data_IF_650783685280
#
_entry.id   IF_650783685280
#
_cell.length_a   1.000
_cell.length_b   1.000
_cell.length_c   1.000
_cell.angle_alpha   90.00
_cell.angle_beta   90.00
_cell.angle_gamma   90.00
#
_symmetry.space_group_name_H-M   'P 1'
#
loop_
_entity.id
_entity.type
_entity.pdbx_description
1 polymer ?
#
# COMPACT_ATOMS: atom_id res chain seq x y z
N UNK A 1 -5.79 -14.37 -20.68
CA UNK A 1 -4.14 -13.62 -20.29
C UNK A 1 -4.39 -12.81 -18.62
N UNK A 2 -4.19 -13.35 -17.50
CA UNK A 2 -3.96 -12.21 -16.43
C UNK A 2 -2.73 -11.48 -16.84
N UNK A 3 -2.79 -10.38 -16.30
CA UNK A 3 -2.03 -8.80 -15.90
C UNK A 3 -1.24 -9.12 -15.17
N UNK A 4 -0.03 -8.99 -15.30
CA UNK A 4 0.70 -9.24 -13.96
C UNK A 4 1.11 -8.15 -13.36
N UNK A 5 0.41 -7.77 -12.01
CA UNK A 5 -0.02 -6.64 -11.44
C UNK A 5 1.04 -6.80 -10.23
N UNK A 6 1.97 -5.86 -10.29
CA UNK A 6 3.14 -4.64 -9.67
C UNK A 6 3.47 -3.57 -9.93
N UNK A 7 4.18 -3.36 -8.68
CA UNK A 7 3.65 -1.66 -8.35
C UNK A 7 5.17 -1.02 -10.00
N UNK A 8 6.18 -1.77 -9.80
CA UNK A 8 7.19 -1.58 -11.20
C UNK A 8 6.80 -2.15 -12.31
N UNK A 9 5.63 -2.44 -12.64
CA UNK A 9 5.66 -2.58 -13.79
C UNK A 9 5.18 -1.39 -14.79
N UNK A 10 4.36 -0.21 -14.20
CA UNK A 10 4.59 0.93 -14.51
C UNK A 10 5.49 1.59 -15.12
N UNK A 11 6.57 1.65 -14.36
CA UNK A 11 8.20 2.07 -15.16
C UNK A 11 8.72 1.45 -15.47
N UNK A 12 8.69 0.47 -16.11
CA UNK A 12 9.16 -0.72 -17.55
C UNK A 12 8.13 -0.64 -18.52
N UNK A 13 6.83 0.14 -18.21
CA UNK A 13 6.33 0.17 -19.59
C UNK A 13 6.31 1.78 -19.86
N UNK A 14 7.18 2.31 -19.51
CA UNK A 14 7.15 3.41 -19.31
C UNK A 14 8.96 4.00 -20.04
N UNK A 15 9.58 3.10 -19.36
CA UNK A 15 10.92 2.87 -20.17
C UNK A 15 11.36 2.10 -21.79
N UNK A 16 10.38 1.10 -21.13
CA UNK A 16 10.33 0.67 -22.68
C UNK A 16 9.68 0.93 -24.14
N UNK A 17 8.72 1.04 -24.17
CA UNK A 17 7.83 2.15 -24.60
C UNK A 17 7.28 3.19 -24.67
N UNK A 18 6.94 3.98 -23.53
CA UNK A 18 6.13 5.30 -23.43
C UNK A 18 6.69 6.29 -23.42
N UNK A 19 8.13 6.45 -23.17
CA UNK A 19 8.96 7.39 -22.79
C UNK A 19 8.69 8.79 -23.60
N UNK A 20 8.64 8.19 -25.41
CA UNK A 20 8.94 9.00 -26.42
C UNK A 20 7.39 8.88 -27.19
N UNK A 21 6.19 10.02 -26.95
CA UNK A 21 5.13 9.68 -28.31
C UNK A 21 5.17 10.66 -29.55
N UNK A 22 4.96 10.25 -30.69
CA UNK A 22 5.21 11.28 -31.78
C UNK A 22 6.08 12.09 -31.62
N UNK A 23 7.38 11.45 -31.28
CA UNK A 23 8.20 12.44 -31.29
C UNK A 23 8.89 13.53 -30.25
N UNK A 24 7.57 13.22 -29.44
CA UNK A 24 8.22 14.13 -28.05
C UNK A 24 8.48 13.39 -26.54
N UNK A 25 9.11 13.62 -26.17
CA UNK A 25 9.71 13.07 -24.68
C UNK A 25 8.54 13.72 -23.85
N UNK A 26 7.89 12.39 -23.09
CA UNK A 26 7.19 12.92 -21.79
C UNK A 26 7.85 12.37 -19.97
N UNK A 27 6.93 13.28 -19.15
CA UNK A 27 7.80 12.35 -18.00
C UNK A 27 6.66 11.36 -17.23
N UNK A 28 6.80 10.57 -16.36
CA UNK A 28 6.22 9.79 -15.49
C UNK A 28 4.58 10.54 -15.52
N UNK A 29 4.86 12.08 -14.91
CA UNK A 29 3.17 12.37 -14.74
C UNK A 29 2.74 12.78 -15.51
N UNK A 30 3.21 13.09 -16.85
CA UNK A 30 2.69 13.35 -18.16
C UNK A 30 2.24 12.59 -18.68
N UNK A 31 2.85 11.65 -18.61
CA UNK A 31 2.12 10.31 -19.14
C UNK A 31 0.90 9.64 -18.34
N UNK A 32 1.15 9.20 -16.79
CA UNK A 32 -0.22 9.37 -16.15
C UNK A 32 -1.50 10.30 -16.29
N UNK A 33 -0.93 11.18 -16.87
CA UNK A 33 -2.36 12.06 -17.57
C UNK A 33 -2.92 11.60 -18.94
N UNK A 34 -1.75 11.46 -19.37
CA UNK A 34 -1.90 10.80 -21.20
C UNK A 34 -3.54 9.77 -20.86
N UNK A 35 -2.12 8.69 -20.13
CA UNK A 35 -2.98 7.16 -19.82
C UNK A 35 -4.21 7.97 -19.45
N UNK A 36 -4.97 8.75 -18.53
CA UNK A 36 -6.16 9.01 -18.52
C UNK A 36 -6.66 9.86 -18.84
N UNK A 37 -6.44 10.62 -20.01
CA UNK A 37 -7.30 11.06 -21.35
C UNK A 37 -7.45 10.27 -22.42
N UNK A 38 -6.96 8.96 -22.92
CA UNK A 38 -7.17 7.81 -23.40
C UNK A 38 -8.59 7.14 -22.66
N UNK A 39 -8.60 7.18 -21.25
CA UNK A 39 -9.28 5.80 -20.78
C UNK A 39 -11.02 7.83 -20.66
N UNK A 40 -10.62 8.96 -21.31
CA UNK A 40 -11.76 9.32 -21.50
C UNK A 40 -12.37 9.88 -19.67
N UNK A 41 -11.23 9.90 -18.78
CA UNK A 41 -11.48 10.84 -17.62
C UNK A 41 -11.20 12.09 -17.76
N UNK A 42 -12.42 12.91 -17.05
CA UNK A 42 -12.29 14.34 -16.65
C UNK A 42 -11.84 14.78 -16.02
N UNK A 43 -10.99 15.97 -16.02
CA UNK A 43 -9.89 16.56 -15.29
C UNK A 43 -9.99 16.13 -13.58
N UNK A 44 -11.43 16.75 -13.28
CA UNK A 44 -11.19 16.05 -11.90
C UNK A 44 -11.45 14.56 -11.05
N UNK A 45 -12.04 13.73 -12.00
CA UNK A 45 -11.75 12.20 -12.13
C UNK A 45 -10.35 12.04 -12.20
N UNK A 46 -9.42 12.94 -12.79
CA UNK A 46 -7.75 13.15 -13.04
C UNK A 46 -6.79 13.04 -11.49
N UNK A 47 -7.85 14.34 -11.43
CA UNK A 47 -6.85 14.73 -9.95
C UNK A 47 -7.44 14.11 -8.51
N UNK A 48 -8.48 13.07 -9.09
CA UNK A 48 -8.71 12.37 -7.69
C UNK A 48 -7.99 11.33 -7.72
N UNK A 49 -7.85 10.71 -8.87
CA UNK A 49 -6.93 9.62 -9.00
C UNK A 49 -5.51 9.52 -8.87
N UNK A 50 -5.46 10.76 -9.16
CA UNK A 50 -3.42 10.62 -9.00
C UNK A 50 -3.27 11.92 -7.80
N UNK A 51 -4.04 12.12 -7.30
CA UNK A 51 -4.18 12.55 -5.61
C UNK A 51 -3.22 14.25 -5.69
N UNK A 52 -3.67 15.01 -7.06
CA UNK A 52 -3.25 16.49 -7.20
C UNK A 52 -4.43 17.17 -7.42
N UNK A 53 -3.92 18.73 -7.82
CA UNK A 53 -5.11 19.53 -7.66
C UNK A 53 -5.98 19.45 -8.83
N UNK A 54 -6.74 20.08 -9.27
CA UNK A 54 -7.53 19.98 -10.75
C UNK A 54 -6.60 20.88 -10.82
N UNK A 55 -6.50 22.43 -10.70
CA UNK A 55 -5.14 23.55 -11.49
C UNK A 55 -4.21 22.39 -12.23
N UNK A 56 -3.46 21.90 -10.84
CA UNK A 56 -2.45 21.26 -11.52
C UNK A 56 -2.38 20.31 -13.11
N UNK A 57 -3.17 19.80 -13.05
CA UNK A 57 -3.80 18.55 -14.09
C UNK A 57 -4.35 19.19 -15.60
N UNK A 58 -5.26 20.71 -15.23
CA UNK A 58 -4.68 21.89 -16.30
C UNK A 58 -3.64 21.88 -16.80
N UNK A 59 -2.73 22.41 -16.20
CA UNK A 59 -1.31 23.04 -16.50
C UNK A 59 -0.75 21.94 -17.25
N UNK A 60 -0.67 20.37 -16.71
CA UNK A 60 -0.01 19.27 -17.18
C UNK A 60 -0.81 19.15 -18.22
N UNK A 61 -2.01 19.38 -18.74
CA UNK A 61 -2.83 18.80 -20.12
C UNK A 61 -2.40 20.07 -21.01
N UNK A 62 -2.22 21.41 -20.66
CA UNK A 62 -1.62 22.12 -21.38
C UNK A 62 -0.03 21.88 -22.11
N UNK A 63 1.22 21.47 -20.81
CA UNK A 63 2.19 21.40 -21.29
C UNK A 63 2.74 20.07 -22.07
N UNK A 64 1.73 19.32 -22.36
CA UNK A 64 1.15 18.03 -23.14
C UNK A 64 1.07 18.27 -24.69
N UNK A 65 0.06 19.45 -24.47
CA UNK A 65 -0.73 19.90 -25.82
C UNK A 65 0.67 20.25 -26.47
N UNK A 66 1.33 21.40 -25.91
CA UNK A 66 2.84 22.27 -26.60
C UNK A 66 3.89 21.36 -26.71
N UNK A 67 3.95 20.22 -25.80
CA UNK A 67 4.69 19.32 -26.80
C UNK A 67 4.59 18.43 -27.82
N UNK A 68 3.20 18.24 -27.77
CA UNK A 68 2.65 17.70 -29.38
C UNK A 68 2.55 18.70 -30.53
N UNK A 69 2.26 19.72 -30.31
CA UNK A 69 2.28 21.06 -31.01
C UNK A 69 0.85 21.13 -31.22
N UNK A 70 -0.30 20.78 -30.87
CA UNK A 70 -1.44 21.14 -31.00
C UNK A 70 -2.26 21.73 -29.45
N UNK A 71 -3.51 21.80 -29.66
CA UNK A 71 -4.12 23.00 -28.99
C UNK A 71 -5.78 22.12 -28.42
N UNK A 72 -5.77 21.02 -28.95
CA UNK A 72 -7.18 20.31 -28.38
C UNK A 72 -6.86 18.70 -27.90
N UNK A 73 -7.28 18.06 -26.44
CA UNK A 73 -7.13 17.15 -25.55
C UNK A 73 -7.19 15.72 -26.89
N UNK A 74 -8.41 16.28 -27.90
CA UNK A 74 -8.45 15.03 -28.67
C UNK A 74 -6.99 14.79 -29.42
N UNK A 75 -6.04 15.81 -29.65
CA UNK A 75 -5.39 15.53 -30.61
C UNK A 75 -4.51 14.82 -29.88
N UNK A 76 -4.54 14.52 -28.41
CA UNK A 76 -3.79 14.18 -27.86
C UNK A 76 -3.94 12.15 -28.27
N UNK A 77 -5.34 11.82 -27.97
CA UNK A 77 -5.05 10.38 -28.39
C UNK A 77 -5.07 9.78 -29.94
N UNK A 78 -5.70 11.05 -30.76
CA UNK A 78 -4.94 10.63 -32.49
C UNK A 78 -3.53 10.43 -32.09
N UNK A 79 -2.81 11.40 -31.41
CA UNK A 79 -1.04 11.39 -31.11
C UNK A 79 -0.29 10.00 -30.94
N UNK A 80 -1.08 9.31 -29.57
CA UNK A 80 -1.24 7.84 -28.83
C UNK A 80 -1.34 7.28 -29.98
N UNK A 81 -2.52 7.15 -30.80
CA UNK A 81 -3.38 5.98 -31.80
C UNK A 81 -2.07 5.93 -33.11
N UNK A 82 -1.49 7.20 -33.46
CA UNK A 82 -1.03 7.25 -34.58
C UNK A 82 0.72 6.90 -34.47
N UNK A 83 0.65 6.83 -32.81
CA UNK A 83 2.12 6.23 -32.47
C UNK A 83 2.01 4.77 -32.61
N UNK A 84 0.85 4.10 -32.43
CA UNK A 84 0.93 2.86 -32.58
C UNK A 84 1.13 2.49 -30.78
N UNK A 85 1.19 3.31 -30.05
CA UNK A 85 1.38 3.11 -28.43
C UNK A 85 0.10 2.61 -27.49
N UNK A 86 -0.79 3.06 -28.51
CA UNK A 86 -2.42 3.03 -27.30
C UNK A 86 -2.56 1.73 -26.46
N UNK A 87 -1.97 0.30 -27.17
CA UNK A 87 -1.78 -0.74 -26.26
C UNK A 87 -1.13 -0.75 -24.98
N UNK A 88 0.36 0.01 -25.38
CA UNK A 88 1.16 0.15 -23.48
C UNK A 88 0.38 1.17 -23.42
N UNK A 89 -0.06 2.41 -23.22
CA UNK A 89 -0.90 3.25 -22.60
C UNK A 89 -1.74 3.09 -21.79
N UNK A 90 -2.65 1.74 -22.51
CA UNK A 90 -3.68 1.25 -21.86
C UNK A 90 -3.34 0.56 -20.80
N UNK A 91 -2.18 -0.62 -20.69
CA UNK A 91 -1.55 -1.35 -19.74
C UNK A 91 -1.26 -0.68 -18.64
N UNK A 92 -0.15 0.51 -19.01
CA UNK A 92 -0.12 1.49 -18.21
C UNK A 92 -1.02 1.90 -17.06
N UNK A 93 -2.12 2.34 -17.88
CA UNK A 93 -3.24 2.73 -16.81
C UNK A 93 -3.87 2.06 -16.35
N UNK A 94 -4.27 0.37 -16.93
CA UNK A 94 -4.27 -0.66 -15.78
C UNK A 94 -3.33 -0.42 -14.41
N UNK A 95 -2.32 -0.16 -14.42
CA UNK A 95 -1.89 -0.57 -13.39
C UNK A 95 -1.26 0.63 -12.28
N UNK A 96 -1.67 2.15 -13.12
CA UNK A 96 -2.43 3.30 -12.62
C UNK A 96 -3.63 3.45 -11.29
N UNK A 97 -4.87 2.30 -12.02
CA UNK A 97 -5.84 2.47 -11.31
C UNK A 97 -5.87 1.10 -10.27
N UNK A 98 -4.86 0.01 -10.53
CA UNK A 98 -4.34 -0.70 -9.36
C UNK A 98 -3.77 -0.39 -8.40
N UNK A 99 -2.81 0.46 -8.28
CA UNK A 99 -1.86 1.14 -7.64
C UNK A 99 -2.80 2.04 -6.80
N UNK A 100 -3.78 2.97 -7.32
CA UNK A 100 -4.46 4.06 -6.82
C UNK A 100 -5.35 2.80 -5.93
N UNK A 101 -6.30 2.12 -6.51
CA UNK A 101 -7.04 1.65 -5.62
C UNK A 101 -6.46 0.62 -4.48
N UNK A 102 -5.38 -0.32 -4.88
CA UNK A 102 -4.52 -0.74 -3.48
C UNK A 102 -4.41 0.83 -2.48
N UNK A 103 -3.59 1.56 -2.57
CA UNK A 103 -3.16 2.54 -1.65
C UNK A 103 -4.90 3.27 -0.76
N UNK A 104 -6.18 3.48 -1.64
CA UNK A 104 -7.18 3.34 -0.84
C UNK A 104 -7.71 2.49 -0.17
N UNK A 105 -7.28 1.05 -0.15
CA UNK A 105 -7.78 0.25 0.34
C UNK A 105 -6.76 0.42 1.96
N UNK A 106 -5.55 0.55 1.71
CA UNK A 106 -4.41 0.48 3.22
C UNK A 106 -5.14 1.99 3.66
N UNK A 107 -5.37 3.10 3.36
CA UNK A 107 -5.81 4.16 4.09
C UNK A 107 -7.33 3.60 4.82
N UNK A 108 -7.92 2.71 3.82
CA UNK A 108 -9.33 2.40 4.65
C UNK A 108 -9.34 1.13 5.89
N UNK A 109 -7.97 0.67 5.65
CA UNK A 109 -7.49 -0.15 6.86
C UNK A 109 -7.10 0.43 8.16
N UNK A 110 -6.42 1.39 7.76
CA UNK A 110 -5.54 2.47 8.66
C UNK A 110 -6.84 3.47 9.23
N UNK A 111 -7.70 3.53 8.71
CA UNK A 111 -9.46 5.15 9.73
C UNK A 111 -9.87 3.41 10.45
N UNK A 112 -9.73 2.51 10.18
CA UNK A 112 -10.99 1.27 10.95
C UNK A 112 -10.20 0.26 11.53
N UNK A 113 -8.98 0.11 11.07
CA UNK A 113 -8.67 -1.50 11.73
C UNK A 113 -7.28 -0.76 12.71
N UNK A 114 -6.78 -0.09 12.01
CA UNK A 114 -4.80 0.10 12.84
C UNK A 114 -5.19 2.07 13.03
N UNK A 115 -5.79 2.35 14.17
CA UNK A 115 -6.17 3.54 14.65
C UNK A 115 -4.70 3.69 15.71
N UNK A 116 -4.21 2.81 16.79
CA UNK A 116 -3.13 2.90 17.59
C UNK A 116 -2.07 2.64 16.89
N UNK A 117 -1.84 2.52 15.76
CA UNK A 117 -0.23 2.27 14.75
C UNK A 117 0.00 0.43 15.47
N UNK A 118 0.93 -0.04 14.26
CA UNK A 118 1.72 -1.48 14.69
C UNK A 118 3.38 -0.89 14.27
N UNK A 119 3.90 -1.38 15.87
CA UNK A 119 5.41 -1.33 15.38
C UNK A 119 5.81 -2.62 14.78
N UNK A 120 6.63 -3.44 14.01
CA UNK A 120 7.24 -4.05 13.84
C UNK A 120 8.73 -3.85 13.28
N UNK A 121 9.45 -4.94 14.27
CA UNK A 121 10.64 -5.47 13.95
C UNK A 121 11.13 -6.32 13.24
N UNK A 122 12.49 -5.91 12.28
CA UNK A 122 13.15 -6.66 11.35
C UNK A 122 14.23 -6.27 11.54
N UNK A 123 15.17 -7.04 11.03
CA UNK A 123 16.72 -7.52 11.29
C UNK A 123 16.97 -6.91 9.42
N UNK A 124 17.48 -5.93 9.40
CA UNK A 124 18.42 -5.36 8.15
C UNK A 124 19.74 -5.60 7.44
N UNK A 125 20.02 -5.89 8.42
CA UNK A 125 21.40 -6.38 8.12
C UNK A 125 21.90 -7.49 7.48
N UNK A 126 20.74 -8.56 7.16
CA UNK A 126 21.29 -9.52 6.43
C UNK A 126 20.44 -9.58 5.05
N UNK A 127 19.95 -8.49 4.58
CA UNK A 127 19.40 -8.71 3.42
C UNK A 127 20.07 -7.14 2.58
N UNK A 128 19.72 -8.30 1.02
CA UNK A 128 20.46 -7.86 -0.21
C UNK A 128 20.25 -6.39 -0.84
N UNK A 129 20.89 -5.84 -1.35
CA UNK A 129 19.90 -4.64 -1.97
C UNK A 129 19.39 -4.59 -3.03
N UNK A 130 18.86 -5.10 -3.62
CA UNK A 130 17.33 -5.92 -4.33
C UNK A 130 16.09 -6.23 -3.73
N UNK A 131 16.42 -6.96 -2.38
CA UNK A 131 15.57 -6.78 -1.16
C UNK A 131 15.72 -5.39 -0.82
N UNK A 132 16.77 -4.85 -0.74
CA UNK A 132 15.87 -3.50 0.18
C UNK A 132 15.49 -2.10 -0.37
N UNK A 133 15.28 -2.24 -1.83
CA UNK A 133 14.39 -1.62 -2.97
C UNK A 133 13.23 -2.40 -3.19
N UNK A 134 12.83 -4.23 -2.45
CA UNK A 134 11.57 -4.32 -2.39
C UNK A 134 11.24 -4.14 -1.11
N UNK A 135 12.18 -4.11 0.30
CA UNK A 135 11.72 -3.34 2.00
C UNK A 135 11.56 -2.05 1.42
N UNK A 136 11.78 -0.71 0.62
CA UNK A 136 11.61 0.31 0.97
C UNK A 136 9.90 1.12 0.26
N UNK A 137 9.73 0.35 -0.93
CA UNK A 137 8.80 0.13 -1.42
C UNK A 137 6.97 -0.72 -0.77
N UNK A 138 7.83 -1.96 0.26
CA UNK A 138 7.24 -2.25 0.82
C UNK A 138 6.64 -1.59 2.48
N UNK A 139 8.04 -0.67 2.88
CA UNK A 139 7.74 -0.02 3.71
C UNK A 139 6.92 1.04 3.88
N UNK A 140 6.91 1.89 2.35
CA UNK A 140 6.22 2.75 2.09
C UNK A 140 4.37 1.83 1.90
N UNK A 141 4.15 1.27 1.51
CA UNK A 141 2.66 0.17 1.47
C UNK A 141 2.33 0.23 2.92
N UNK A 142 3.25 -0.26 3.77
CA UNK A 142 2.84 -0.07 5.67
C UNK A 142 2.70 1.00 6.38
N UNK A 143 3.37 1.61 5.59
CA UNK A 143 3.63 3.27 6.44
C UNK A 143 1.48 3.63 5.95
N UNK A 144 0.92 3.62 4.71
CA UNK A 144 0.15 4.18 4.18
C UNK A 144 -1.42 3.14 5.51
N UNK A 145 -1.14 2.21 6.12
CA UNK A 145 -1.97 1.23 6.62
C UNK A 145 -1.53 1.70 8.05
N UNK A 146 -0.86 2.62 8.28
CA UNK A 146 -0.54 3.03 9.86
C UNK A 146 0.70 1.53 10.68
N UNK A 147 1.07 1.54 9.68
CA UNK A 147 2.67 0.17 10.42
C UNK A 147 3.78 0.30 10.19
N UNK A 148 4.33 0.77 11.31
CA UNK A 148 6.03 0.99 10.98
C UNK A 148 6.65 -0.22 11.00
N UNK A 149 7.63 -0.65 10.05
CA UNK A 149 8.45 -0.88 9.78
C UNK A 149 10.36 -0.85 10.88
N UNK A 150 10.60 -0.96 11.60
CA UNK A 150 11.90 -0.60 12.07
C UNK A 150 13.15 -1.29 12.57
N UNK A 151 14.37 -1.47 12.21
CA UNK A 151 15.04 -2.39 12.57
C UNK A 151 15.11 -2.98 14.21
N UNK A 152 15.35 -4.05 14.31
CA UNK A 152 15.72 -4.75 15.36
C UNK A 152 16.90 -4.13 16.18
N UNK A 153 18.09 -3.77 15.76
CA UNK A 153 19.09 -3.86 16.70
C UNK A 153 18.88 -2.03 17.29
N UNK A 154 18.43 -0.83 15.80
CA UNK A 154 18.23 0.34 16.72
C UNK A 154 16.69 0.09 17.87
N UNK A 155 16.04 -0.52 17.78
CA UNK A 155 15.14 -0.50 19.06
C UNK A 155 15.55 -1.15 20.50
N UNK A 156 16.65 -2.59 20.23
CA UNK A 156 17.30 -2.67 21.05
C UNK A 156 18.20 -1.62 21.85
N UNK A 157 19.13 -0.55 20.89
CA UNK A 157 20.16 0.19 21.17
C UNK A 157 19.37 1.58 21.89
N UNK A 158 17.96 1.59 21.45
CA UNK A 158 16.62 2.61 22.17
C UNK A 158 16.29 2.05 23.39
N UNK A 159 16.48 0.73 23.93
CA UNK A 159 15.98 -0.21 25.04
C UNK A 159 14.11 0.32 24.39
N UNK A 160 13.86 0.55 23.40
CA UNK A 160 12.11 0.41 22.58
C UNK A 160 11.97 -0.51 21.93
N UNK A 161 12.49 -1.83 22.27
CA UNK A 161 12.30 -3.19 21.40
C UNK A 161 10.62 -3.58 22.05
N UNK A 162 10.09 -3.02 23.37
CA UNK A 162 9.31 -3.47 23.94
C UNK A 162 7.97 -3.21 23.29
N UNK A 163 8.10 -1.93 22.42
CA UNK A 163 6.72 -1.30 21.32
C UNK A 163 6.67 -2.28 20.16
N UNK A 164 7.95 -2.98 20.03
CA UNK A 164 7.71 -4.39 18.48
C UNK A 164 6.34 -4.90 19.01
N UNK A 165 4.87 -4.92 18.65
CA UNK A 165 4.34 -5.93 18.56
C UNK A 165 4.87 -7.25 18.08
N UNK A 166 5.28 -7.21 16.90
CA UNK A 166 5.27 -7.96 15.55
C UNK A 166 7.35 -8.24 15.48
N UNK A 167 7.23 -9.54 15.40
CA UNK A 167 8.86 -9.73 14.71
C UNK A 167 8.73 -10.28 12.53
N UNK A 168 9.13 -9.25 12.24
CA UNK A 168 9.23 -9.69 10.75
C UNK A 168 10.66 -10.29 10.59
N UNK A 169 10.70 -11.52 9.99
CA UNK A 169 11.87 -12.38 9.51
C UNK A 169 11.71 -12.11 7.96
N UNK A 170 12.96 -11.51 7.44
CA UNK A 170 12.77 -11.53 5.95
C UNK A 170 13.70 -12.74 5.58
N UNK A 171 13.24 -13.74 5.07
CA UNK A 171 13.59 -15.07 4.97
C UNK A 171 14.50 -14.77 3.36
N UNK A 172 15.84 -15.06 3.31
CA UNK A 172 16.42 -14.99 2.21
C UNK A 172 17.15 -15.85 1.82
N UNK A 173 17.90 -16.23 0.48
CA UNK A 173 18.78 -17.46 0.67
C UNK A 173 20.03 -17.32 1.23
N UNK A 174 20.60 -16.06 1.53
CA UNK A 174 21.61 -15.69 2.00
C UNK A 174 21.39 -16.04 3.96
N UNK A 175 20.04 -16.02 4.06
CA UNK A 175 19.81 -15.66 5.43
C UNK A 175 19.63 -17.60 5.91
N UNK A 176 18.66 -18.25 4.92
CA UNK A 176 18.59 -19.48 4.81
C UNK A 176 19.87 -20.35 4.88
N UNK A 177 20.89 -20.84 4.20
CA UNK A 177 22.33 -20.80 4.21
C UNK A 177 23.44 -20.29 5.27
N UNK A 178 23.15 -19.32 6.03
CA UNK A 178 23.48 -18.78 7.59
C UNK A 178 22.43 -20.25 8.19
N UNK A 179 21.21 -20.27 8.31
CA UNK A 179 20.79 -21.23 9.31
C UNK A 179 21.15 -22.47 9.06
N UNK A 180 21.37 -22.95 7.79
CA UNK A 180 21.94 -24.19 7.38
C UNK A 180 23.04 -24.75 8.08
N UNK A 181 24.09 -23.39 7.93
CA UNK A 181 25.47 -23.65 7.99
C UNK A 181 25.54 -23.74 9.94
N UNK A 182 24.42 -22.96 10.47
CA UNK A 182 24.49 -23.30 12.22
C UNK A 182 23.97 -24.72 12.70
N UNK A 183 22.84 -25.25 11.76
CA UNK A 183 22.27 -26.02 11.70
C UNK A 183 23.11 -27.34 12.29
N UNK A 184 23.81 -27.45 10.37
CA UNK A 184 24.99 -28.40 10.38
C UNK A 184 26.65 -28.54 11.73
N UNK A 185 26.37 -27.21 12.13
CA UNK A 185 27.56 -26.69 13.12
C UNK A 185 27.00 -27.83 14.58
N UNK A 186 25.85 -27.32 14.73
CA UNK A 186 25.19 -27.99 15.92
C UNK A 186 25.07 -29.59 16.01
N UNK A 187 24.84 -30.19 14.41
CA UNK A 187 24.88 -31.72 14.58
C UNK A 187 26.19 -32.30 14.41
N UNK A 188 26.95 -31.57 13.51
CA UNK A 188 28.23 -32.06 14.18
C UNK A 188 29.03 -31.68 15.51
N UNK A 189 28.73 -30.85 16.16
CA UNK A 189 28.78 -30.88 17.49
C UNK A 189 28.02 -32.06 18.60
N UNK A 190 27.04 -32.44 18.21
CA UNK A 190 26.15 -33.06 19.21
C UNK A 190 26.84 -34.47 18.22
N UNK A 191 27.22 -35.04 16.94
CA UNK A 191 28.18 -36.31 17.12
C UNK A 191 29.46 -36.17 17.31
N UNK A 192 30.42 -35.24 17.77
CA UNK A 192 31.34 -35.16 18.05
C UNK A 192 31.77 -34.71 20.20
N UNK A 193 30.30 -34.76 20.82
CA UNK A 193 30.17 -34.25 22.41
C UNK A 193 29.37 -35.56 22.45
N UNK A 194 30.47 -36.71 22.75
CA UNK A 194 29.70 -38.02 23.63
C UNK A 194 30.34 -37.92 25.06
N UNK A 195 31.03 -36.81 25.38
CA UNK A 195 31.40 -36.94 26.96
C UNK A 195 31.19 -35.39 27.20
N UNK A 196 30.33 -34.19 27.19
CA UNK A 196 30.12 -33.23 27.84
C UNK A 196 29.36 -32.52 27.84
N UNK A 197 28.49 -32.70 29.16
CA UNK A 197 27.64 -32.25 29.50
C UNK A 197 26.28 -30.98 29.02
N UNK A 198 25.12 -31.40 28.86
CA UNK A 198 24.47 -30.71 27.87
C UNK A 198 23.19 -29.57 28.70
N UNK A 199 23.86 -29.22 29.75
CA UNK A 199 22.96 -28.38 30.49
C UNK A 199 23.31 -26.71 29.85
N UNK A 200 24.41 -26.41 29.39
CA UNK A 200 24.79 -24.89 28.77
C UNK A 200 24.08 -24.61 27.56
N UNK A 201 23.60 -25.90 26.77
CA UNK A 201 23.36 -24.99 24.93
C UNK A 201 21.77 -25.12 25.24
N UNK A 202 21.01 -25.45 26.21
CA UNK A 202 19.62 -25.23 26.38
C UNK A 202 19.24 -24.28 27.07
N UNK A 203 20.18 -23.71 27.79
CA UNK A 203 20.02 -22.21 28.43
C UNK A 203 20.12 -21.12 27.87
N UNK A 204 21.48 -21.26 26.63
CA UNK A 204 21.45 -19.95 25.57
C UNK A 204 19.61 -20.00 24.77
N UNK A 205 19.44 -20.90 24.09
CA UNK A 205 18.31 -21.02 23.22
C UNK A 205 16.55 -20.65 24.11
N UNK A 206 17.16 -20.98 25.63
CA UNK A 206 15.79 -20.67 26.41
C UNK A 206 15.18 -19.47 26.47
N UNK A 207 16.84 -18.52 26.43
CA UNK A 207 17.21 -16.89 26.82
C UNK A 207 16.57 -16.31 25.83
N UNK A 208 15.95 -16.30 24.65
CA UNK A 208 15.77 -16.01 23.34
C UNK A 208 14.44 -15.98 23.41
N UNK A 209 13.67 -17.06 24.05
CA UNK A 209 12.02 -17.72 24.08
C UNK A 209 11.42 -16.55 25.12
N UNK A 210 11.81 -15.59 25.73
CA UNK A 210 11.45 -14.94 26.86
C UNK A 210 10.24 -14.07 26.77
N UNK A 211 9.71 -14.10 25.18
CA UNK A 211 8.73 -12.96 25.24
C UNK A 211 7.66 -13.59 23.99
N UNK A 212 6.86 -14.66 24.48
CA UNK A 212 5.92 -15.40 24.50
C UNK A 212 4.89 -14.97 23.90
N UNK A 213 4.53 -13.58 24.01
CA UNK A 213 3.68 -12.94 23.34
C UNK A 213 3.50 -12.62 21.68
N UNK A 214 4.95 -12.74 21.52
CA UNK A 214 4.78 -11.93 19.92
C UNK A 214 4.58 -12.72 18.75
N UNK A 215 4.07 -12.07 17.46
CA UNK A 215 4.03 -13.06 16.72
C UNK A 215 5.18 -13.07 15.46
N UNK A 216 5.81 -13.88 15.40
CA UNK A 216 6.70 -14.22 14.30
C UNK A 216 6.46 -14.68 13.25
N UNK A 217 6.73 -13.90 11.81
CA UNK A 217 6.26 -13.85 10.71
C UNK A 217 7.20 -13.79 9.71
N UNK A 218 7.07 -14.91 8.81
CA UNK A 218 8.16 -14.59 8.26
C UNK A 218 7.71 -14.36 6.53
N UNK A 219 8.45 -13.47 5.57
CA UNK A 219 8.19 -13.20 4.95
C UNK A 219 9.54 -13.54 3.64
N UNK A 220 8.61 -13.86 2.06
CA UNK A 220 9.89 -14.75 1.25
C UNK A 220 9.87 -13.77 0.10
N UNK A 221 11.30 -12.98 -0.24
CA UNK A 221 11.41 -12.39 -1.54
C UNK A 221 11.44 -13.22 -2.31
N UNK A 222 12.92 -14.39 -2.12
CA UNK A 222 13.28 -15.26 -2.90
C UNK A 222 12.98 -16.77 -3.78
N UNK A 223 12.58 -16.52 -4.86
CA UNK A 223 11.86 -17.65 -5.27
C UNK A 223 12.73 -19.15 -5.00
N UNK A 224 13.97 -18.93 -4.99
CA UNK A 224 14.39 -20.77 -4.53
C UNK A 224 14.46 -21.10 -3.24
N UNK A 225 13.67 -20.38 -2.02
CA UNK A 225 12.98 -20.44 -0.95
C UNK A 225 12.82 -21.74 -1.05
N UNK A 226 12.91 -23.54 -0.44
CA UNK A 226 12.10 -24.35 -0.32
C UNK A 226 11.23 -24.20 1.17
N UNK A 227 10.12 -24.03 0.86
CA UNK A 227 8.78 -23.69 1.83
C UNK A 227 8.62 -24.93 2.59
N UNK A 228 9.56 -26.05 2.54
CA UNK A 228 9.33 -27.32 3.53
C UNK A 228 10.75 -26.79 4.77
N UNK A 229 11.08 -25.19 4.61
CA UNK A 229 11.90 -25.10 5.81
C UNK A 229 11.84 -24.25 6.63
N UNK A 230 10.74 -24.28 6.52
CA UNK A 230 9.86 -22.93 7.38
C UNK A 230 8.52 -23.96 7.71
N UNK A 231 8.14 -24.87 7.93
CA UNK A 231 6.33 -25.45 8.21
C UNK A 231 5.98 -24.72 9.02
N UNK A 232 6.41 -24.67 10.27
CA UNK A 232 6.02 -24.03 12.14
C UNK A 232 5.70 -22.78 12.15
N UNK A 233 6.64 -21.90 10.78
CA UNK A 233 6.21 -20.47 10.83
C UNK A 233 4.89 -19.73 10.26
N UNK A 234 4.34 -18.91 10.98
CA UNK A 234 3.02 -18.36 9.51
C UNK A 234 3.93 -17.50 8.83
N UNK A 235 3.49 -17.25 7.30
CA UNK A 235 4.34 -16.57 6.47
C UNK A 235 3.69 -15.83 5.63
N UNK A 236 4.32 -15.16 4.83
CA UNK A 236 4.02 -14.46 3.42
C UNK A 236 4.28 -14.72 2.62
N UNK A 237 4.19 -15.47 1.54
CA UNK A 237 4.84 -14.87 0.17
C UNK A 237 4.62 -13.99 -0.71
N UNK A 238 6.09 -13.08 -1.19
CA UNK A 238 6.25 -12.35 -2.29
C UNK A 238 7.01 -12.76 -3.59
N UNK A 239 7.21 -14.36 -3.37
CA UNK A 239 8.04 -14.44 -4.45
C UNK A 239 7.45 -14.20 -5.83
N UNK A 240 6.29 -14.21 -6.44
CA UNK A 240 5.27 -13.63 -7.14
C UNK A 240 5.35 -12.34 -7.21
N UNK A 241 5.83 -11.98 -8.04
CA UNK A 241 5.73 -9.80 -8.32
C UNK A 241 4.18 -9.94 -8.63
N UNK A 242 3.35 -10.80 -9.32
CA UNK A 242 1.55 -10.55 -9.38
C UNK A 242 0.85 -10.35 -8.02
N UNK A 243 1.55 -10.61 -7.51
CA UNK A 243 1.30 -11.06 -5.85
C UNK A 243 1.10 -9.71 -5.56
N UNK A 244 2.45 -9.17 -5.32
CA UNK A 244 2.49 -8.03 -4.46
C UNK A 244 1.46 -7.27 -3.34
N UNK A 245 0.34 -6.80 -4.26
CA UNK A 245 -0.67 -6.54 -3.65
C UNK A 245 -1.56 -7.27 -2.67
N UNK A 246 -1.37 -8.48 -2.92
CA UNK A 246 -2.75 -9.40 -2.31
C UNK A 246 -1.66 -9.81 -1.05
N UNK A 247 -0.35 -9.81 -0.98
CA UNK A 247 0.66 -10.55 -0.20
C UNK A 247 0.97 -9.40 0.89
N UNK A 248 0.86 -8.14 0.26
CA UNK A 248 1.40 -6.57 1.23
C UNK A 248 -0.71 -6.74 2.52
N UNK A 249 -1.34 -7.13 1.48
CA UNK A 249 -2.84 -7.01 2.37
C UNK A 249 -3.12 -8.64 3.08
N UNK A 250 -2.20 -9.51 2.82
CA UNK A 250 -2.95 -10.51 3.51
C UNK A 250 -1.44 -10.31 4.71
N UNK A 251 -0.54 -9.82 4.68
CA UNK A 251 0.73 -9.72 5.41
C UNK A 251 -0.34 -8.35 6.98
N UNK A 252 -0.89 -7.72 6.30
CA UNK A 252 -1.69 -6.90 7.09
C UNK A 252 -2.75 -7.07 7.92
N UNK A 253 -3.26 -8.40 7.41
CA UNK A 253 -4.30 -9.12 8.02
C UNK A 253 -3.67 -10.17 9.39
N UNK A 254 -2.92 -10.58 8.83
CA UNK A 254 -1.62 -11.73 9.82
C UNK A 254 -1.64 -10.58 10.72
N UNK A 255 -1.07 -9.28 10.93
CA UNK A 255 -0.36 -8.50 11.32
C UNK A 255 -1.45 -7.67 12.56
N UNK A 256 -2.79 -7.32 12.06
CA UNK A 256 -3.83 -6.78 12.18
C UNK A 256 -4.31 -7.93 13.29
N UNK A 257 -4.94 -8.88 13.30
CA UNK A 257 -5.73 -9.95 13.61
C UNK A 257 -7.30 -9.78 13.96
N UNK A 258 -7.67 -8.62 12.61
CA UNK A 258 -8.94 -8.10 13.05
C UNK A 258 -9.62 -8.45 11.54
N UNK A 259 -10.81 -9.45 12.22
CA UNK A 259 -11.76 -10.09 11.00
C UNK A 259 -12.15 -8.69 10.32
N UNK A 260 -12.98 -7.55 10.15
CA UNK A 260 -12.53 -6.18 9.25
C UNK A 260 -11.99 -5.83 8.68
N UNK A 261 -10.81 -6.80 8.57
CA UNK A 261 -9.20 -6.14 7.57
C UNK A 261 -9.77 -7.22 6.79
N UNK A 262 -9.91 -8.92 7.25
CA UNK A 262 -10.26 -9.62 5.59
C UNK A 262 -11.31 -9.43 5.16
N UNK A 263 -12.64 -8.30 5.71
CA UNK A 263 -13.54 -8.18 5.18
C UNK A 263 -12.91 -7.53 3.90
N UNK A 264 -12.20 -6.08 4.10
CA UNK A 264 -11.75 -4.97 3.21
C UNK A 264 -10.65 -5.50 2.18
N UNK A 265 -10.09 -6.84 2.77
CA UNK A 265 -9.72 -7.80 2.00
C UNK A 265 -10.04 -8.47 0.79
N UNK A 266 -10.77 -8.89 1.17
CA UNK A 266 -12.04 -9.44 -0.13
C UNK A 266 -12.62 -8.46 -0.68
N UNK A 267 -12.87 -7.54 -0.47
CA UNK A 267 -13.49 -6.19 -1.35
C UNK A 267 -12.47 -5.54 -2.04
N UNK A 268 -10.92 -5.72 -2.21
CA UNK A 268 -10.26 -5.68 -2.89
C UNK A 268 -10.41 -6.49 -3.76
N UNK A 269 -9.81 -7.71 -3.86
CA UNK A 269 -10.00 -9.10 -4.28
C UNK A 269 -11.22 -9.01 -5.31
N UNK A 270 -12.12 -8.77 -5.21
CA UNK A 270 -13.33 -8.48 -6.18
C UNK A 270 -13.77 -7.32 -6.89
N UNK A 271 -12.91 -6.14 -6.45
CA UNK A 271 -13.07 -4.84 -7.05
C UNK A 271 -11.82 -5.06 -8.35
N UNK A 272 -10.51 -6.08 -7.90
CA UNK A 272 -9.09 -6.03 -8.51
C UNK A 272 -9.80 -7.12 -9.82
N UNK A 273 -10.82 -8.46 -9.46
CA UNK A 273 -11.10 -9.14 -10.37
C UNK A 273 -12.14 -8.22 -11.50
N UNK A 274 -13.21 -7.17 -10.72
CA UNK A 274 -13.79 -6.46 -11.88
C UNK A 274 -13.12 -5.74 -12.53
N UNK A 275 -11.89 -4.93 -12.10
CA UNK A 275 -11.14 -4.44 -12.91
C UNK A 275 -10.35 -4.97 -14.43
N UNK A 276 -9.87 -6.38 -13.67
CA UNK A 276 -9.45 -7.51 -14.86
C UNK A 276 -9.95 -7.73 -15.91
N UNK A 277 -11.86 -7.86 -15.30
CA UNK A 277 -12.88 -8.50 -16.40
C UNK A 277 -12.98 -7.42 -17.24
N UNK A 278 -13.28 -5.87 -16.74
CA UNK A 278 -13.74 -4.91 -17.66
C UNK A 278 -12.87 -4.66 -18.62
N UNK A 279 -11.03 -4.72 -18.42
CA UNK A 279 -9.81 -5.10 -19.24
C UNK A 279 -9.93 -5.57 -19.87
N UNK A 280 -9.79 -7.42 -19.93
CA UNK A 280 -10.27 -8.39 -20.81
C UNK A 280 -11.74 -8.21 -21.95
N UNK A 281 -12.60 -7.40 -21.67
CA UNK A 281 -13.82 -7.48 -22.43
C UNK A 281 -13.61 -6.33 -23.61
N UNK A 282 -12.14 -5.44 -23.50
CA UNK A 282 -11.96 -4.61 -24.22
C UNK A 282 -11.40 -4.59 -25.80
N UNK A 283 -11.29 -6.30 -25.87
CA UNK A 283 -10.66 -6.76 -26.97
C UNK A 283 -9.40 -6.75 -27.61
N UNK A 284 -8.64 -7.00 -26.71
CA UNK A 284 -7.04 -6.65 -27.01
C UNK A 284 -6.72 -7.86 -27.12
N UNK A 285 -7.55 -8.99 -27.54
CA UNK A 285 -6.74 -10.63 -28.19
C UNK A 285 -6.53 -10.31 -29.35
N UNK A 286 -5.34 -9.61 -29.87
CA UNK A 286 -4.77 -10.38 -30.65
C UNK A 286 -5.02 -10.11 -32.61
N UNK A 287 -6.48 -9.66 -32.57
CA UNK A 287 -6.73 -9.29 -34.14
C UNK A 287 -6.00 -8.17 -34.43
N UNK A 288 -5.30 -8.35 -35.67
CA UNK A 288 -5.42 -6.59 -36.50
C UNK A 288 -6.29 -6.00 -36.34
N UNK A 289 -6.13 -4.38 -35.89
CA UNK A 289 -7.29 -3.87 -35.63
C UNK A 289 -7.34 -2.91 -36.98
N UNK A 290 -8.55 -3.67 -37.95
CA UNK A 290 -9.20 -3.52 -38.80
C UNK A 290 -10.03 -2.24 -38.70
N UNK A 291 -9.43 -0.69 -39.02
CA UNK A 291 -9.78 0.52 -38.73
C UNK A 291 -11.65 0.29 -39.38
N UNK A 292 -12.86 0.71 -38.08
CA UNK A 292 -13.74 0.94 -38.63
C UNK A 292 -14.36 0.60 -36.88
N UNK A 293 -14.92 1.47 -35.86
CA UNK A 293 -15.77 1.46 -34.83
C UNK A 293 -16.03 2.33 -33.76
N UNK A 294 -16.62 3.33 -33.69
CA UNK A 294 -17.02 4.09 -32.40
C UNK A 294 -18.09 2.98 -32.08
N UNK A 295 -17.86 3.29 -30.54
CA UNK A 295 -18.61 2.49 -29.91
C UNK A 295 -18.64 2.95 -28.71
N UNK A 296 -19.96 3.01 -28.31
CA UNK A 296 -20.22 3.69 -26.98
C UNK A 296 -19.83 3.09 -25.93
N UNK A 297 -19.50 3.27 -25.03
CA UNK A 297 -19.14 2.83 -23.47
C UNK A 297 -20.42 3.23 -22.32
N UNK A 298 -21.67 2.86 -22.35
CA UNK A 298 -22.65 3.61 -21.82
C UNK A 298 -23.60 2.64 -21.84
N UNK A 299 -23.59 1.75 -20.60
CA UNK A 299 -25.14 1.35 -20.17
C UNK A 299 -25.17 0.45 -19.48
N UNK A 300 -23.61 -0.66 -19.23
CA UNK A 300 -23.98 -1.74 -18.12
C UNK A 300 -22.98 -1.63 -16.90
N UNK A 301 -22.45 -0.22 -16.71
CA UNK A 301 -21.56 0.14 -15.57
C UNK A 301 -22.91 0.98 -14.21
N UNK A 302 -24.03 1.60 -15.14
CA UNK A 302 -24.71 1.95 -14.20
C UNK A 302 -25.35 1.12 -13.51
N UNK A 303 -26.21 -0.07 -13.44
CA UNK A 303 -26.94 -1.20 -12.81
C UNK A 303 -25.90 -1.81 -11.67
N UNK A 304 -24.35 -2.15 -11.91
CA UNK A 304 -23.30 -2.02 -10.94
C UNK A 304 -23.71 -0.95 -10.06
N UNK A 305 -23.23 0.71 -10.19
CA UNK A 305 -23.45 1.66 -9.58
C UNK A 305 -24.94 1.54 -8.54
N UNK A 306 -25.86 1.34 -9.17
CA UNK A 306 -27.06 1.01 -8.13
C UNK A 306 -27.24 0.37 -7.07
N UNK A 307 -26.65 -1.31 -7.51
CA UNK A 307 -26.36 -2.32 -6.50
C UNK A 307 -25.75 -1.94 -5.13
N UNK A 308 -24.41 -1.24 -5.68
CA UNK A 308 -23.47 -0.98 -4.42
C UNK A 308 -23.95 0.47 -3.50
N UNK A 309 -24.82 1.30 -4.16
CA UNK A 309 -25.51 2.49 -3.56
C UNK A 309 -26.27 1.72 -2.49
N UNK A 310 -27.52 0.62 -3.38
CA UNK A 310 -28.01 0.13 -2.16
C UNK A 310 -27.74 -0.50 -0.92
N UNK A 311 -26.42 -0.90 -1.04
CA UNK A 311 -25.99 -1.79 -0.37
C UNK A 311 -25.39 -0.80 0.45
N UNK A 312 -24.73 0.34 0.75
CA UNK A 312 -24.16 0.89 1.47
C UNK A 312 -25.50 1.66 2.14
N UNK A 313 -26.57 2.12 1.71
CA UNK A 313 -27.45 2.71 2.13
C UNK A 313 -28.19 1.36 3.52
N UNK A 314 -28.21 0.35 3.01
CA UNK A 314 -28.65 -0.92 4.14
C UNK A 314 -28.16 -1.29 4.98
N UNK A 315 -26.60 -0.96 5.17
CA UNK A 315 -25.22 -1.17 6.17
C UNK A 315 -25.68 -0.01 7.00
N UNK A 316 -26.29 1.22 6.77
CA UNK A 316 -26.16 2.51 7.19
C UNK A 316 -27.65 2.50 8.19
N UNK A 317 -28.57 2.15 7.69
CA UNK A 317 -29.68 1.59 7.86
C UNK A 317 -29.68 0.69 9.23
N UNK A 318 -28.97 -0.19 8.76
CA UNK A 318 -28.68 -1.36 10.63
C UNK A 318 -27.81 -1.08 11.30
N UNK A 319 -27.10 0.00 10.77
CA UNK A 319 -26.21 0.86 12.34
C UNK A 319 -27.15 1.37 12.86
N UNK A 320 -27.80 2.29 12.47
CA UNK A 320 -29.01 3.15 12.89
C UNK A 320 -29.85 2.18 13.99
N UNK A 321 -30.42 0.94 13.11
CA UNK A 321 -31.75 0.16 14.06
C UNK A 321 -30.93 -0.37 15.22
N UNK A 322 -29.54 -1.01 15.33
CA UNK A 322 -29.29 -1.75 15.93
C UNK A 322 -28.59 -0.75 17.41
N UNK A 323 -28.49 1.04 17.06
CA UNK A 323 -27.84 1.61 18.31
C UNK A 323 -29.46 2.13 18.91
N UNK A 324 -30.17 2.08 18.95
CA UNK A 324 -31.48 2.85 19.57
C UNK A 324 -31.34 1.96 21.01
N UNK A 325 -31.64 3.07 21.88
CA UNK A 325 -31.60 2.19 23.40
C UNK A 325 -33.23 2.13 23.40
N UNK A 326 -33.14 0.71 23.90
CA UNK A 326 -34.76 0.42 24.42
C UNK A 326 -34.72 1.27 25.83
N UNK A 327 -35.71 2.13 25.61
CA UNK A 327 -36.37 2.54 26.91
C UNK A 327 -36.66 1.88 27.73
N UNK A 328 -36.45 1.81 28.66
CA UNK A 328 -36.83 0.92 29.93
C UNK A 328 -37.61 1.84 30.84
N UNK A 329 -38.70 1.94 30.42
CA UNK A 329 -39.97 2.60 31.33
C UNK A 329 -40.22 2.56 32.58
N UNK A 330 -39.32 3.11 33.96
CA UNK A 330 -39.83 3.30 35.07
C UNK A 330 -40.14 4.70 35.93
N UNK A 331 -41.17 4.88 36.16
CA UNK A 331 -41.91 5.66 37.00
C UNK A 331 -41.15 6.79 37.94
N UNK A 332 -41.67 7.81 37.58
CA UNK A 332 -42.42 8.83 38.80
C UNK A 332 -41.05 9.30 39.83
N UNK A 333 -41.18 10.70 40.35
CA UNK A 333 -41.30 11.44 40.95
C UNK A 333 -40.78 12.89 41.39
N UNK A 334 -41.45 13.89 40.93
CA UNK A 334 -41.37 14.69 42.19
C UNK A 334 -40.29 16.51 41.35
N UNK A 335 -40.91 17.12 41.42
CA UNK A 335 -40.62 18.42 41.87
C UNK A 335 -39.49 19.45 41.61
N UNK A 336 -38.67 20.72 40.87
CA UNK A 336 -39.39 21.54 41.33
C UNK A 336 -38.77 22.97 40.13
N UNK A 337 -39.97 24.18 39.97
CA UNK A 337 -39.44 25.25 39.37
C UNK A 337 -38.71 25.90 40.07
N UNK A 338 -37.59 26.52 38.90
CA UNK A 338 -37.07 28.13 39.14
C UNK A 338 -36.68 28.44 37.42
N UNK A 339 -37.85 29.15 37.28
CA UNK A 339 -37.25 30.61 36.40
C UNK A 339 -36.27 31.58 36.27
N UNK A 340 -35.36 31.46 35.41
CA UNK A 340 -34.59 32.47 35.21
C UNK A 340 -34.37 33.07 34.01
N UNK A 341 -34.74 33.95 32.98
CA UNK A 341 -33.88 35.05 32.06
C UNK A 341 -32.86 34.47 31.99
N UNK A 342 -31.77 34.68 31.09
CA UNK A 342 -31.17 35.92 30.05
C UNK A 342 -30.69 35.42 28.76
N UNK A 343 -31.01 35.82 27.60
CA UNK A 343 -30.19 36.12 26.33
C UNK A 343 -28.65 36.77 26.29
N UNK A 344 -27.78 36.12 26.54
CA UNK A 344 -26.26 36.59 25.81
C UNK A 344 -26.03 36.59 24.79
N UNK A 345 -25.88 37.42 24.19
CA UNK A 345 -25.13 37.90 23.17
C UNK A 345 -23.72 37.89 22.89
N UNK A 346 -23.46 36.16 22.36
CA UNK A 346 -21.86 36.36 22.17
C UNK A 346 -20.77 37.40 21.22
N UNK A 347 -20.48 38.63 22.08
CA UNK A 347 -19.86 39.55 21.32
C UNK A 347 -18.45 38.77 20.87
N UNK A 348 -18.06 38.57 19.39
CA UNK A 348 -16.74 38.10 19.72
C UNK A 348 -15.26 39.03 20.18
N UNK A 349 -14.89 38.66 20.63
CA UNK A 349 -13.04 39.84 20.48
C UNK A 349 -12.49 39.14 18.81
N UNK A 350 -12.24 40.77 18.96
CA UNK A 350 -11.02 41.15 17.78
C UNK A 350 -9.35 39.95 17.46
N UNK A 351 -8.99 40.50 16.39
CA UNK A 351 -7.87 39.69 16.18
C UNK A 351 -6.79 40.48 16.91
N UNK A 352 -5.76 39.94 17.02
CA UNK A 352 -4.22 40.38 17.27
C UNK A 352 -3.16 38.89 16.97
N UNK A 353 -2.05 38.94 17.21
CA UNK A 353 -1.28 39.09 16.10
C UNK A 353 -0.53 38.18 15.75
N UNK A 354 -0.15 38.41 14.25
CA UNK A 354 1.09 37.32 13.86
C UNK A 354 2.75 37.20 14.85
N UNK A 355 3.00 36.05 14.99
CA UNK A 355 4.41 36.10 14.85
C UNK A 355 4.58 34.79 15.28
N UNK A 356 5.63 34.14 14.26
CA UNK A 356 6.60 32.66 14.80
C UNK A 356 6.07 31.85 14.10
N UNK A 357 6.84 30.97 12.79
CA UNK A 357 7.15 30.12 12.21
C UNK A 357 7.78 29.23 13.15
N UNK A 358 6.98 28.04 13.47
CA UNK A 358 7.92 27.04 13.64
C UNK A 358 8.63 26.22 12.84
N UNK A 359 9.96 25.97 12.49
CA UNK A 359 10.43 25.49 11.96
C UNK A 359 9.98 23.97 11.71
N UNK A 360 9.94 22.89 10.70
CA UNK A 360 9.95 21.79 10.35
C UNK A 360 9.08 20.78 11.43
N UNK A 361 8.68 20.15 10.74
CA UNK A 361 8.33 18.59 10.92
C UNK A 361 9.26 17.72 10.26
N UNK A 362 9.75 17.20 10.35
CA UNK A 362 10.45 16.24 9.52
C UNK A 362 9.99 14.90 9.55
N UNK A 363 9.69 14.05 8.79
CA UNK A 363 9.18 13.39 8.27
C UNK A 363 9.99 12.11 8.88
N UNK A 364 9.98 10.62 9.43
CA UNK A 364 10.94 10.24 9.75
C UNK A 364 11.85 8.88 8.79
N UNK A 365 10.68 9.40 7.11
CA UNK A 365 11.39 9.30 6.29
C UNK A 365 12.71 9.44 5.78
N UNK A 366 12.72 11.40 6.22
CA UNK A 366 14.39 11.61 5.45
C UNK A 366 15.25 11.14 6.53
N UNK A 367 15.11 11.06 7.32
CA UNK A 367 16.31 10.49 8.26
C UNK A 367 17.06 8.89 7.86
N UNK A 368 15.81 8.05 7.24
CA UNK A 368 16.84 6.96 7.05
C UNK A 368 17.63 7.37 5.35
N UNK A 369 16.82 7.90 4.68
CA UNK A 369 17.58 8.32 3.42
C UNK A 369 18.91 9.21 3.96
N UNK A 370 18.97 10.04 4.88
CA UNK A 370 20.16 10.50 5.28
C UNK A 370 21.36 9.79 5.81
N UNK A 371 20.53 8.85 6.68
CA UNK A 371 21.58 7.73 7.45
C UNK A 371 22.15 6.82 6.49
N UNK A 372 21.38 6.44 5.64
CA UNK A 372 22.31 5.60 4.51
C UNK A 372 23.25 6.44 3.69
N UNK A 373 23.26 7.50 3.05
CA UNK A 373 24.21 8.69 2.50
C UNK A 373 25.21 8.84 3.17
N UNK A 374 25.31 9.21 4.28
CA UNK A 374 26.18 9.14 5.36
C UNK A 374 27.19 7.87 5.59
N UNK A 375 26.42 6.78 5.48
CA UNK A 375 27.08 5.15 5.79
C UNK A 375 27.56 5.28 4.06
N UNK A 376 27.71 5.35 3.40
CA UNK A 376 28.20 5.51 1.85
C UNK A 376 29.35 6.63 1.87
N UNK A 377 29.59 7.78 2.38
CA UNK A 377 30.56 8.28 2.43
C UNK A 377 31.51 7.84 4.08
N UNK A 378 31.25 7.66 4.43
CA UNK A 378 31.96 6.85 5.42
C UNK A 378 32.80 5.33 4.66
N UNK A 379 32.61 4.72 3.84
CA UNK A 379 33.18 3.83 3.60
C UNK A 379 33.93 4.02 1.78
N UNK A 380 33.87 5.34 1.68
CA UNK A 380 34.75 6.22 0.55
C UNK A 380 36.34 6.80 1.03
N UNK A 381 36.14 7.26 2.33
CA UNK A 381 37.45 7.57 3.07
C UNK A 381 37.99 6.75 3.69
#
# INVERSE_FOLDING_TARGET
MILETYPSKKEELYNEHLQEISGANFTFRELDIIACIIHNRGEKKIASLLSISYRTVGSHVRNIMSKLGYNSREYIIDAVEKSGKLQYVRQYYFHLVMEAAFEKYLRKIRGLANRSGIVCATDFNNVTEEEKKSLELFTESLALANITLTDINLLKAEGSYEKARHNLHIISMKSVNKLSGLYQNIKDAENNSEETTGENIEKNVKKTTQNENRKNIAVYFDKDIDLLTVQDMEHVDFRSKSNYYFSVLELIGKLTGKPLVAEIIQEFKDAHQDLQKSWAGTGIAGGEFSGNGSSYFTSKNAAIFAACVGSIIFFMYLLVWNNTPSENNNNSNGLQVASHNKTEIWNLPKQLPTNKKVSNIITPVSYFVDHVRQLHQLKEN
#
